data_IF_498961166283
#
_entry.id   IF_498961166283
#
_cell.length_a   1.000
_cell.length_b   1.000
_cell.length_c   1.000
_cell.angle_alpha   90.00
_cell.angle_beta   90.00
_cell.angle_gamma   90.00
#
_symmetry.space_group_name_H-M   'P 1'
#
loop_
_entity.id
_entity.type
_entity.pdbx_description
1 polymer ?
#
# COMPACT_ATOMS: atom_id res chain seq x y z
N UNK A 1 -18.88 -4.51 1.26
CA UNK A 1 -18.65 -6.20 1.34
C UNK A 1 -17.37 -6.18 1.58
N UNK A 2 -16.70 -6.84 2.23
CA UNK A 2 -15.29 -7.28 2.52
C UNK A 2 -14.68 -7.86 1.29
N UNK A 3 -13.82 -7.25 0.27
CA UNK A 3 -12.91 -8.70 -0.29
C UNK A 3 -12.02 -9.35 -0.32
N UNK A 4 -11.69 -10.47 -0.61
CA UNK A 4 -10.96 -11.29 -0.25
C UNK A 4 -9.62 -11.14 -1.22
N UNK A 5 -8.22 -10.78 -0.45
CA UNK A 5 -7.22 -10.58 -1.70
C UNK A 5 -6.31 -11.37 -1.04
N UNK A 6 -5.53 -12.15 -2.35
CA UNK A 6 -4.47 -12.68 -2.70
C UNK A 6 -3.40 -12.04 -2.85
N UNK A 7 -2.38 -11.70 -1.81
CA UNK A 7 -1.00 -11.14 -2.54
C UNK A 7 0.19 -11.98 -2.23
N UNK A 8 0.45 -11.95 -3.61
CA UNK A 8 1.71 -12.51 -3.73
C UNK A 8 3.07 -11.93 -2.75
N UNK A 9 4.02 -12.81 -1.89
CA UNK A 9 4.79 -12.39 -0.98
C UNK A 9 6.28 -12.80 -1.19
N UNK A 10 7.26 -12.36 -2.47
CA UNK A 10 7.87 -12.67 -3.01
C UNK A 10 9.30 -13.32 -1.15
N UNK A 11 8.89 -12.26 -0.31
CA UNK A 11 9.64 -12.42 1.29
C UNK A 11 9.25 -14.38 1.75
N UNK A 12 8.18 -14.16 1.44
CA UNK A 12 7.49 -15.47 2.39
C UNK A 12 6.25 -16.41 1.92
N UNK A 13 5.59 -16.57 2.32
CA UNK A 13 4.45 -16.90 1.73
C UNK A 13 3.02 -15.96 1.46
N UNK A 14 2.81 -16.35 1.11
CA UNK A 14 2.00 -15.21 0.14
C UNK A 14 0.81 -15.15 1.32
N UNK A 15 -0.17 -13.82 1.17
CA UNK A 15 -0.52 -13.18 2.11
C UNK A 15 -2.31 -13.00 1.91
N UNK A 16 -3.25 -13.81 2.57
CA UNK A 16 -4.62 -14.01 2.44
C UNK A 16 -5.35 -13.22 3.51
N UNK A 17 -5.79 -12.31 2.55
CA UNK A 17 -6.81 -11.30 4.20
C UNK A 17 -8.23 -10.68 3.56
N UNK A 18 -9.04 -10.36 3.85
CA UNK A 18 -10.18 -9.83 3.53
C UNK A 18 -10.41 -8.31 4.14
N UNK A 19 -10.34 -7.77 2.72
CA UNK A 19 -10.68 -5.84 3.32
C UNK A 19 -11.24 -5.11 1.79
N UNK A 20 -10.51 -3.78 1.87
CA UNK A 20 -10.65 -2.93 0.72
C UNK A 20 -9.22 -2.82 0.41
N UNK A 21 -9.32 -2.35 -0.99
CA UNK A 21 -7.71 -1.71 -1.62
C UNK A 21 -8.13 -0.50 -2.01
N UNK A 22 -7.43 0.30 -1.38
CA UNK A 22 -7.76 2.13 -1.09
C UNK A 22 -6.90 2.63 -1.92
N UNK A 23 -5.92 1.71 -2.27
CA UNK A 23 -5.02 2.64 -3.66
C UNK A 23 -4.15 1.31 -4.70
N UNK A 24 -4.45 1.76 -5.89
CA UNK A 24 -3.67 0.72 -6.69
C UNK A 24 -2.98 1.96 -7.98
N UNK A 25 -1.89 2.40 -7.91
CA UNK A 25 -1.00 3.08 -8.37
C UNK A 25 0.01 3.14 -9.39
N UNK A 26 0.62 2.81 -10.24
CA UNK A 26 2.11 3.10 -10.86
C UNK A 26 2.53 4.64 -10.77
N UNK A 27 4.02 4.81 -9.36
CA UNK A 27 4.60 5.58 -9.34
C UNK A 27 5.87 5.94 -9.93
N UNK A 28 5.96 6.77 -10.87
CA UNK A 28 7.45 7.09 -11.66
C UNK A 28 8.84 6.61 -10.72
N UNK A 29 9.54 5.77 -10.79
CA UNK A 29 11.07 5.48 -10.00
C UNK A 29 10.17 4.52 -9.26
N UNK A 30 9.32 4.95 -8.41
CA UNK A 30 8.87 3.46 -7.31
C UNK A 30 8.15 2.34 -7.71
N UNK A 31 7.56 1.78 -8.97
CA UNK A 31 6.83 1.10 -9.58
C UNK A 31 5.23 1.63 -9.13
N UNK A 32 4.80 0.17 -9.16
CA UNK A 32 3.31 -0.04 -8.74
C UNK A 32 3.43 -0.22 -6.87
N UNK A 33 2.39 0.38 -6.47
CA UNK A 33 2.21 0.49 -5.20
C UNK A 33 0.74 0.29 -5.08
N UNK A 34 0.30 -0.46 -4.29
CA UNK A 34 -0.92 -1.18 -3.71
C UNK A 34 -1.23 -1.11 -2.54
N UNK A 35 -2.14 -0.30 -1.85
CA UNK A 35 -2.23 -0.17 -0.20
C UNK A 35 -3.76 -0.64 0.17
N UNK A 36 -3.72 -1.83 1.07
CA UNK A 36 -5.11 -1.96 1.21
C UNK A 36 -4.87 -2.04 2.93
N UNK A 37 -6.65 -1.65 2.92
CA UNK A 37 -6.97 -1.88 4.64
C UNK A 37 -7.66 -3.56 4.39
N UNK A 38 -7.09 -3.89 5.75
CA UNK A 38 -7.91 -5.27 6.19
C UNK A 38 -9.48 -5.17 6.89
N UNK A 39 -9.91 -5.70 7.13
CA UNK A 39 -11.12 -5.84 8.11
C UNK A 39 -10.40 -5.75 9.29
N UNK A 40 -9.25 -6.21 9.82
CA UNK A 40 -8.87 -6.35 10.87
C UNK A 40 -8.24 -4.96 11.52
N UNK A 41 -8.26 -3.59 10.69
CA UNK A 41 -7.40 -2.37 10.92
C UNK A 41 -6.53 -2.16 10.51
N UNK A 42 -6.06 -3.33 10.15
CA UNK A 42 -4.59 -3.10 9.72
C UNK A 42 -4.11 -2.97 8.14
N UNK A 43 -3.05 -2.00 7.92
CA UNK A 43 -3.03 -1.87 6.34
C UNK A 43 -1.53 -2.40 5.63
N UNK A 44 -1.80 -2.64 4.65
CA UNK A 44 -0.70 -3.95 3.81
C UNK A 44 -0.50 -2.97 2.62
N UNK A 45 1.01 -2.79 2.60
CA UNK A 45 1.71 -2.04 1.50
C UNK A 45 2.34 -3.39 0.30
N UNK A 46 1.75 -3.12 -0.91
CA UNK A 46 2.38 -4.08 -1.66
C UNK A 46 3.66 -2.37 -3.13
N UNK A 47 4.31 -2.90 -2.79
CA UNK A 47 5.32 -2.42 -3.85
C UNK A 47 6.04 -3.48 -4.89
N UNK A 48 5.70 -3.26 -6.04
CA UNK A 48 6.14 -3.65 -7.28
C UNK A 48 7.26 -3.40 -8.25
N UNK A 49 8.64 -2.88 -8.36
CA UNK A 49 9.34 -2.19 -9.45
C UNK A 49 10.15 -3.24 -10.36
N UNK A 50 9.56 -3.47 -11.61
CA UNK A 50 9.99 -4.27 -12.48
C UNK A 50 11.66 -3.72 -12.66
N UNK A 51 12.42 -4.40 -12.95
CA UNK A 51 13.91 -4.10 -13.38
C UNK A 51 14.02 -3.28 -14.47
N UNK A 52 14.93 -2.19 -14.40
CA UNK A 52 15.53 -1.45 -15.72
C UNK A 52 16.79 -1.48 -15.76
N UNK A 53 17.42 -1.12 -16.97
CA UNK A 53 18.41 -1.40 -17.36
C UNK A 53 19.75 -1.56 -16.25
N UNK A 54 19.31 0.17 -15.60
CA UNK A 54 19.89 0.18 -14.31
C UNK A 54 19.16 0.13 -12.55
N UNK A 55 18.40 -0.70 -12.75
CA UNK A 55 18.06 -0.87 -11.23
C UNK A 55 17.66 -2.37 -11.47
N UNK A 56 17.77 -3.15 -9.93
CA UNK A 56 17.19 -4.08 -9.22
C UNK A 56 15.25 -4.10 -9.37
N UNK A 57 14.61 -5.33 -9.49
CA UNK A 57 13.57 -5.36 -9.35
C UNK A 57 13.24 -5.15 -7.98
N UNK A 58 12.29 -4.61 -7.40
CA UNK A 58 11.72 -4.36 -6.31
C UNK A 58 10.11 -5.26 -5.87
N UNK A 59 10.01 -6.14 -5.24
CA UNK A 59 8.91 -6.44 -4.79
C UNK A 59 9.05 -6.87 -3.48
N UNK A 60 8.30 -5.90 -2.74
CA UNK A 60 8.06 -5.77 -1.27
C UNK A 60 6.47 -5.75 -0.40
N UNK A 61 6.42 -6.94 0.03
CA UNK A 61 4.63 -6.68 1.06
C UNK A 61 5.20 -6.57 2.10
N UNK A 62 4.27 -5.24 2.66
CA UNK A 62 4.42 -4.93 4.04
C UNK A 62 3.25 -4.82 5.08
N UNK A 63 2.77 -4.97 6.28
CA UNK A 63 2.22 -4.83 7.26
C UNK A 63 2.52 -4.18 8.49
N UNK A 64 1.57 -3.08 8.59
CA UNK A 64 1.26 -1.78 9.15
C UNK A 64 -0.02 -1.90 10.04
N UNK A 65 0.16 -2.18 11.48
CA UNK A 65 -0.98 -2.32 12.36
C UNK A 65 -1.81 -0.64 12.36
N UNK A 66 -1.12 0.22 11.96
CA UNK A 66 -1.92 1.54 12.13
C UNK A 66 -1.44 2.25 10.56
N UNK A 67 -2.11 3.06 10.70
CA UNK A 67 -2.50 4.53 9.42
C UNK A 67 -1.31 5.41 9.30
N UNK A 68 -1.04 5.49 10.98
CA UNK A 68 0.59 6.50 11.24
C UNK A 68 2.01 5.67 11.07
N UNK A 69 2.27 4.47 11.17
CA UNK A 69 3.46 3.31 10.76
C UNK A 69 3.36 3.89 9.47
N UNK A 70 2.23 3.13 8.51
CA UNK A 70 2.00 3.31 7.11
C UNK A 70 2.35 5.05 6.51
N UNK A 71 1.78 5.74 7.34
CA UNK A 71 2.53 7.03 7.04
C UNK A 71 3.83 7.49 6.97
N UNK A 72 4.45 6.76 8.20
CA UNK A 72 5.72 7.44 8.40
C UNK A 72 6.64 6.81 7.37
N UNK A 73 6.29 5.54 6.97
CA UNK A 73 6.84 5.00 5.67
C UNK A 73 7.11 5.34 4.48
N UNK A 74 5.64 5.41 4.15
CA UNK A 74 5.26 6.78 2.99
C UNK A 74 5.79 8.19 3.02
N UNK A 75 6.28 8.89 4.14
CA UNK A 75 6.16 10.22 3.97
C UNK A 75 7.57 10.57 3.40
N UNK A 76 8.55 9.30 3.44
CA UNK A 76 9.95 9.35 3.33
C UNK A 76 10.05 9.11 1.43
N UNK A 77 9.05 9.01 0.97
CA UNK A 77 9.11 9.28 -0.57
C UNK A 77 8.13 10.29 -1.08
N UNK A 78 8.62 10.67 -2.49
CA UNK A 78 7.56 12.05 -2.79
C UNK A 78 6.39 11.66 -3.00
N UNK A 79 6.13 9.83 -3.69
CA UNK A 79 5.58 9.26 -4.41
C UNK A 79 4.56 9.10 -2.74
N UNK A 80 4.84 8.95 -1.88
CA UNK A 80 4.58 8.35 -1.02
C UNK A 80 3.86 9.67 0.07
N UNK A 81 4.53 10.99 -0.26
CA UNK A 81 3.44 12.41 0.15
C UNK A 81 2.01 12.69 -0.70
N UNK A 82 2.23 12.34 -1.74
CA UNK A 82 1.18 12.10 -2.81
C UNK A 82 -0.02 11.28 -2.32
N UNK A 83 0.47 9.81 -1.70
CA UNK A 83 -0.80 9.01 -1.03
C UNK A 83 -0.96 9.75 -0.35
N UNK A 84 -0.07 10.18 0.76
CA UNK A 84 -0.34 10.66 2.22
C UNK A 84 -1.86 11.78 1.75
N UNK A 85 -1.53 12.49 1.02
CA UNK A 85 -2.01 13.82 0.72
C UNK A 85 -3.54 13.55 0.03
N UNK A 86 -3.60 12.34 -0.48
CA UNK A 86 -4.66 11.28 -0.89
C UNK A 86 -5.76 10.64 0.04
N UNK A 87 -4.63 10.28 1.00
CA UNK A 87 -5.36 9.31 2.11
C UNK A 87 -5.97 10.75 3.54
N UNK A 88 -4.95 11.25 3.25
CA UNK A 88 -5.12 12.67 4.52
C UNK A 88 -6.26 13.76 3.82
N UNK A 89 -6.16 13.72 2.93
CA UNK A 89 -7.58 14.54 2.53
C UNK A 89 -8.37 13.57 2.99
N UNK A 90 -9.35 13.65 4.25
CA UNK A 90 -10.04 12.63 4.81
C UNK A 90 -10.97 12.41 4.08
N UNK A 91 -11.12 10.97 3.84
CA UNK A 91 -13.01 10.67 3.50
C UNK A 91 -14.03 11.27 4.61
N UNK A 92 -14.49 12.02 3.75
CA UNK A 92 -15.14 13.54 3.96
C UNK A 92 -16.30 12.39 4.87
N UNK A 93 -15.93 11.89 6.06
CA UNK A 93 -17.14 11.41 6.86
C UNK A 93 -17.78 12.35 7.34
N UNK A 94 -18.45 13.07 6.71
CA UNK A 94 -19.83 13.66 6.84
C UNK A 94 -20.83 12.95 7.88
N UNK A 95 -20.36 12.63 9.67
CA UNK A 95 -21.43 11.80 10.18
C UNK A 95 -22.16 13.59 10.12
N UNK A 96 -23.44 12.73 9.64
CA UNK A 96 -24.50 13.72 10.13
C UNK A 96 -25.19 12.98 11.08
#
# INVERSE_FOLDING_TARGET
MATEFVIYNPGGPDLEFEGECLLDRYYQGMGRLRVYETSGGKFILQQERNASRNSTALHRVEVYETFNDLAGELSKSWAGKDILERFGQPFRISID
#
